data_IF_390290750251
#
_entry.id   IF_390290750251
#
_cell.length_a   1.000
_cell.length_b   1.000
_cell.length_c   1.000
_cell.angle_alpha   90.00
_cell.angle_beta   90.00
_cell.angle_gamma   90.00
#
_symmetry.space_group_name_H-M   'P 1'
#
loop_
_entity.id
_entity.type
_entity.pdbx_description
1 polymer ?
#
# COMPACT_ATOMS: atom_id res chain seq x y z
N UNK A 1 -4.05 -23.63 1.39
CA UNK A 1 -5.16 -22.70 2.20
C UNK A 1 -4.34 -21.44 1.92
N UNK A 2 -5.07 -20.34 1.27
CA UNK A 2 -4.97 -19.23 1.18
C UNK A 2 -4.83 -18.84 2.26
N UNK A 3 -3.96 -17.05 2.66
CA UNK A 3 -3.23 -17.20 3.63
C UNK A 3 -4.76 -15.74 3.97
N UNK A 4 -5.31 -15.86 5.29
CA UNK A 4 -6.27 -14.70 5.55
C UNK A 4 -5.66 -13.69 6.19
N UNK A 5 -4.50 -13.47 6.02
CA UNK A 5 -3.77 -12.25 6.48
C UNK A 5 -2.44 -12.30 5.97
N UNK A 6 -1.81 -10.93 5.54
CA UNK A 6 -0.11 -10.93 5.22
C UNK A 6 -0.02 -9.42 5.33
N UNK A 7 1.64 -9.62 5.80
CA UNK A 7 1.86 -8.35 6.25
C UNK A 7 2.91 -7.83 5.25
N UNK A 8 2.96 -6.81 4.25
CA UNK A 8 3.81 -6.14 3.76
C UNK A 8 4.67 -5.14 4.09
N UNK A 9 5.97 -5.54 4.71
CA UNK A 9 7.24 -4.45 4.87
C UNK A 9 6.91 -3.22 3.96
N UNK A 10 6.72 -1.44 4.39
CA UNK A 10 6.86 -0.31 3.88
C UNK A 10 8.47 0.37 3.98
N UNK A 11 9.09 0.23 2.82
CA UNK A 11 10.27 0.69 2.88
C UNK A 11 10.33 2.25 2.06
N UNK A 12 11.09 3.05 2.90
CA UNK A 12 11.47 4.67 2.67
C UNK A 12 11.38 4.58 1.46
N UNK A 13 11.35 5.60 0.34
CA UNK A 13 11.37 5.96 -0.54
C UNK A 13 11.74 7.46 -1.22
N UNK A 14 12.50 7.84 -1.57
CA UNK A 14 12.97 9.13 -2.40
C UNK A 14 13.48 10.04 -0.88
N UNK A 15 14.20 9.65 0.15
CA UNK A 15 15.10 9.60 1.64
C UNK A 15 13.63 10.48 1.89
N UNK A 16 12.35 10.46 1.88
CA UNK A 16 11.17 10.42 2.83
C UNK A 16 10.92 10.88 4.39
N UNK A 17 11.91 9.52 4.76
CA UNK A 17 12.29 9.33 6.40
C UNK A 17 10.59 8.54 6.63
N UNK A 18 10.03 7.75 5.90
CA UNK A 18 8.61 7.55 6.15
C UNK A 18 8.96 5.65 5.83
N UNK A 19 8.25 4.72 6.94
CA UNK A 19 8.66 3.44 7.03
C UNK A 19 7.48 2.87 7.55
N UNK A 20 7.59 1.57 7.58
CA UNK A 20 6.30 0.69 8.16
C UNK A 20 5.98 -0.45 7.36
N UNK A 21 4.63 -0.65 8.10
CA UNK A 21 3.78 -2.03 7.16
C UNK A 21 2.49 -1.40 6.67
N UNK A 22 2.14 -2.07 5.81
CA UNK A 22 0.74 -2.54 5.60
C UNK A 22 0.42 -4.08 5.80
N UNK A 23 -1.04 -4.44 6.42
CA UNK A 23 -1.54 -5.35 6.51
C UNK A 23 -2.77 -5.86 5.67
N UNK A 24 -2.58 -6.76 4.62
CA UNK A 24 -3.47 -7.47 3.93
C UNK A 24 -4.78 -8.54 4.58
N UNK A 25 -5.91 -8.26 5.23
CA UNK A 25 -6.40 -9.63 5.44
C UNK A 25 -7.77 -9.46 4.58
N UNK A 26 -8.34 -11.09 4.39
CA UNK A 26 -9.10 -11.20 3.85
C UNK A 26 -10.50 -11.31 4.40
N UNK A 27 -11.61 -10.43 4.15
CA UNK A 27 -12.93 -10.10 4.75
C UNK A 27 -13.82 -10.97 3.41
N UNK A 28 -14.57 -11.82 3.48
CA UNK A 28 -15.28 -12.83 2.54
C UNK A 28 -15.03 -12.89 1.25
N UNK A 29 -15.39 -12.02 0.21
CA UNK A 29 -14.85 -11.75 -1.38
C UNK A 29 -13.98 -10.30 -1.42
N UNK A 30 -13.90 -9.57 -0.38
CA UNK A 30 -12.72 -8.56 -0.51
C UNK A 30 -11.84 -8.71 0.52
N UNK A 31 -10.81 -7.62 0.86
CA UNK A 31 -10.01 -7.53 0.99
C UNK A 31 -9.34 -6.05 2.02
N UNK A 32 -9.00 -6.11 3.14
CA UNK A 32 -9.14 -4.99 4.44
C UNK A 32 -7.98 -4.84 3.93
N UNK A 33 -7.26 -3.56 3.83
CA UNK A 33 -6.22 -3.27 3.87
C UNK A 33 -5.82 -1.92 4.82
N UNK A 34 -4.69 -2.13 5.80
CA UNK A 34 -4.74 -1.34 6.60
C UNK A 34 -3.05 -0.36 6.72
N UNK A 35 -2.77 0.49 6.61
CA UNK A 35 -1.28 0.60 6.10
C UNK A 35 -0.79 1.57 7.33
N UNK A 36 0.30 1.18 7.95
CA UNK A 36 1.28 2.15 9.34
C UNK A 36 2.33 2.44 8.85
N UNK A 37 2.45 4.28 8.64
CA UNK A 37 3.96 4.73 8.51
C UNK A 37 4.25 5.22 9.86
N UNK A 38 5.43 5.19 9.83
CA UNK A 38 6.67 6.56 11.03
C UNK A 38 7.16 7.26 9.91
N UNK A 39 7.69 8.78 10.45
CA UNK A 39 7.84 10.08 9.93
C UNK A 39 6.89 10.38 8.97
N UNK A 40 5.55 9.76 8.73
CA UNK A 40 4.64 10.73 7.99
C UNK A 40 4.51 11.99 8.62
N UNK A 41 3.67 13.20 7.40
CA UNK A 41 3.39 13.85 8.53
C UNK A 41 1.97 13.94 9.05
N UNK A 42 2.08 14.90 9.70
CA UNK A 42 0.43 14.46 10.29
C UNK A 42 -0.92 15.30 10.21
N UNK A 43 -0.58 16.55 9.23
CA UNK A 43 -1.84 17.33 8.49
C UNK A 43 -1.92 17.06 6.81
N UNK A 44 -0.88 16.41 6.10
CA UNK A 44 -0.80 16.22 5.06
C UNK A 44 -1.65 14.78 4.65
N UNK A 45 -2.48 15.27 3.76
CA UNK A 45 -3.11 13.02 2.88
C UNK A 45 -1.90 12.95 2.30
N UNK A 46 -1.54 11.76 2.20
CA UNK A 46 -0.53 11.09 1.46
C UNK A 46 -1.61 10.07 0.37
N UNK A 47 -1.71 10.14 -0.98
CA UNK A 47 -2.34 9.10 -1.64
C UNK A 47 -1.36 7.91 -1.45
N UNK A 48 -2.99 6.46 -1.50
CA UNK A 48 -1.98 5.00 -1.63
C UNK A 48 -2.70 3.97 -2.60
N UNK A 49 -1.97 3.42 -3.05
CA UNK A 49 -2.47 2.96 -4.41
C UNK A 49 -1.78 1.30 -4.21
N UNK A 50 -2.41 0.64 -4.41
CA UNK A 50 -1.95 -0.82 -5.51
C UNK A 50 -1.69 -0.94 -6.46
N UNK A 51 -0.58 -0.73 -7.25
CA UNK A 51 0.15 -1.08 -8.18
C UNK A 51 0.33 -2.32 -8.77
N UNK A 52 0.28 -2.21 -10.19
CA UNK A 52 0.72 -3.51 -11.23
C UNK A 52 2.48 -2.91 -10.87
N UNK A 53 3.23 -4.26 -11.05
CA UNK A 53 4.70 -3.97 -10.66
C UNK A 53 5.45 -4.19 -9.89
N UNK A 54 6.07 -3.31 -9.40
CA UNK A 54 7.18 -3.51 -7.83
C UNK A 54 7.49 -2.20 -7.94
N UNK A 55 8.39 -1.75 -6.60
CA UNK A 55 8.64 -0.92 -5.67
C UNK A 55 9.61 -0.24 -6.51
N UNK A 56 10.52 -1.12 -7.40
CA UNK A 56 11.19 -0.57 -8.42
C UNK A 56 11.02 -0.27 -9.98
N UNK A 57 9.80 -0.76 -10.20
CA UNK A 57 9.14 -0.37 -11.88
C UNK A 57 6.98 -0.58 -11.23
N UNK A 58 6.75 0.68 -10.86
CA UNK A 58 5.77 0.92 -10.47
C UNK A 58 4.85 0.98 -12.27
N UNK A 59 3.72 0.48 -12.23
CA UNK A 59 3.31 0.07 -13.54
C UNK A 59 1.49 1.25 -13.05
N UNK A 60 0.20 0.59 -14.07
CA UNK A 60 -0.82 0.91 -13.97
C UNK A 60 -1.52 0.69 -11.83
N UNK A 61 -2.67 1.55 -11.79
CA UNK A 61 -3.15 1.63 -10.44
C UNK A 61 -4.11 0.08 -10.42
N UNK A 62 -3.99 -0.31 -9.98
CA UNK A 62 -4.83 -1.86 -9.76
C UNK A 62 -6.40 -1.57 -8.63
N UNK A 63 -6.11 -0.80 -7.32
CA UNK A 63 -6.63 -0.30 -6.14
C UNK A 63 -6.22 0.89 -5.69
N UNK A 64 -7.79 2.09 -5.70
CA UNK A 64 -6.71 2.93 -5.06
C UNK A 64 -7.25 2.89 -3.82
N UNK A 65 -6.38 3.13 -2.42
CA UNK A 65 -6.42 3.48 -1.03
C UNK A 65 -6.75 4.81 -0.42
N UNK A 66 -7.34 4.40 0.74
CA UNK A 66 -7.83 5.52 1.45
C UNK A 66 -6.57 6.43 1.35
N UNK A 67 -6.69 8.11 1.62
CA UNK A 67 -4.98 8.58 2.26
C UNK A 67 -4.65 8.46 3.52
N UNK A 68 -3.22 7.69 3.22
CA UNK A 68 -2.58 7.44 4.67
C UNK A 68 -2.74 9.34 5.22
N UNK A 69 -3.25 9.38 6.57
CA UNK A 69 -3.25 10.90 7.42
C UNK A 69 -2.82 10.39 8.40
N UNK A 70 -1.72 11.15 9.10
CA UNK A 70 -0.91 10.87 9.85
C UNK A 70 -0.09 9.62 10.26
N UNK A 71 0.29 8.60 9.10
CA UNK A 71 0.68 7.57 9.07
C UNK A 71 0.16 6.60 8.84
N UNK A 72 -1.25 6.82 8.82
CA UNK A 72 -2.39 5.70 9.18
C UNK A 72 -3.53 5.69 8.03
N UNK A 73 -4.10 4.62 7.21
CA UNK A 73 -4.74 4.10 6.44
C UNK A 73 -5.68 3.43 6.57
N UNK A 74 -6.72 3.10 6.36
CA UNK A 74 -7.87 1.79 6.52
C UNK A 74 -8.57 1.88 5.25
N UNK A 75 -8.07 0.84 4.30
CA UNK A 75 -9.21 0.43 3.32
C UNK A 75 -9.90 -0.74 2.89
N UNK A 76 -11.03 -0.93 2.61
CA UNK A 76 -11.80 -2.33 2.30
C UNK A 76 -12.08 -2.24 0.73
N UNK A 77 -10.86 -2.67 0.15
CA UNK A 77 -10.96 -3.26 -1.47
C UNK A 77 -12.36 -4.44 -1.66
N UNK A 78 -13.41 -3.64 -2.33
CA UNK A 78 -14.03 -4.95 -3.03
C UNK A 78 -14.16 -5.66 -4.21
N UNK A 79 -13.88 -6.83 -3.85
CA UNK A 79 -14.03 -7.84 -4.94
C UNK A 79 -12.50 -7.92 -5.75
N UNK A 80 -11.75 -7.92 -4.03
CA UNK A 80 -10.27 -8.28 -4.52
C UNK A 80 -9.94 -9.27 -3.17
N UNK A 81 -9.05 -10.34 -3.71
CA UNK A 81 -8.73 -11.35 -2.61
C UNK A 81 -6.73 -11.40 -2.13
N UNK A 82 -6.70 -11.58 -1.10
CA UNK A 82 -5.15 -11.38 -0.40
C UNK A 82 -5.13 -12.16 -1.95
N UNK A 83 -5.31 -13.71 -2.34
CA UNK A 83 -4.30 -14.53 -3.20
C UNK A 83 -4.11 -13.84 -4.32
N UNK A 84 -5.69 -13.29 -4.89
CA UNK A 84 -5.04 -12.42 -6.34
C UNK A 84 -4.26 -11.26 -6.32
N UNK A 85 -4.11 -10.57 -5.47
CA UNK A 85 -2.72 -9.99 -5.17
C UNK A 85 -1.59 -10.43 -4.53
N UNK A 86 -1.40 -11.45 -4.49
CA UNK A 86 -0.13 -12.31 -3.78
C UNK A 86 -0.24 -13.13 -5.01
N UNK A 87 -0.93 -13.45 -6.38
CA UNK A 87 -0.55 -14.13 -7.03
C UNK A 87 -0.09 -13.68 -8.62
N UNK A 88 -0.47 -11.91 -8.34
CA UNK A 88 0.17 -11.00 -9.22
C UNK A 88 1.72 -10.32 -9.05
N UNK A 89 2.07 -9.50 -9.90
CA UNK A 89 3.42 -8.78 -9.15
C UNK A 89 2.98 -7.27 -9.18
N UNK A 90 2.23 -7.16 -7.46
CA UNK A 90 1.55 -5.75 -7.01
C UNK A 90 3.04 -5.72 -5.88
N UNK A 91 2.51 -3.72 -5.80
CA UNK A 91 3.27 -2.92 -5.03
C UNK A 91 2.20 -2.04 -4.33
N UNK A 92 2.70 -1.81 -3.41
CA UNK A 92 1.65 -0.41 -2.09
C UNK A 92 2.52 0.62 -2.81
N UNK A 93 2.04 1.53 -2.77
CA UNK A 93 3.07 2.40 -3.00
C UNK A 93 2.11 3.57 -2.18
N UNK A 94 2.70 4.76 -1.93
CA UNK A 94 2.19 6.09 -1.11
C UNK A 94 3.22 6.99 -1.60
N UNK A 95 2.11 8.29 -2.28
CA UNK A 95 2.46 9.28 -2.92
C UNK A 95 3.07 10.64 -1.55
N UNK A 96 3.46 11.87 -2.03
CA UNK A 96 4.02 12.78 -0.94
C UNK A 96 2.88 13.40 -0.63
N UNK A 97 1.84 13.59 -2.04
CA UNK A 97 1.35 14.34 -1.67
C UNK A 97 -0.10 14.22 -2.79
N UNK A 98 -1.37 15.11 -2.82
CA UNK A 98 -2.25 15.66 -4.09
C UNK A 98 -1.30 16.60 -5.23
N UNK A 99 -0.69 17.65 -4.61
CA UNK A 99 -0.04 18.14 -5.52
C UNK A 99 1.49 17.37 -5.78
N UNK A 100 1.81 16.61 -5.73
CA UNK A 100 3.15 15.59 -5.95
C UNK A 100 3.00 13.99 -5.96
N UNK A 101 2.32 13.68 -6.84
CA UNK A 101 1.97 12.62 -7.16
C UNK A 101 3.20 11.46 -7.63
N UNK A 102 4.10 12.85 -8.60
CA UNK A 102 5.70 11.84 -8.67
C UNK A 102 6.34 11.71 -7.41
N UNK A 103 6.22 11.89 -6.37
CA UNK A 103 7.24 11.71 -5.68
C UNK A 103 6.57 10.77 -4.18
N UNK A 104 6.97 9.03 -4.26
CA UNK A 104 7.24 8.12 -3.19
C UNK A 104 7.84 8.58 -2.12
N UNK A 105 6.93 8.37 -1.18
CA UNK A 105 7.40 8.73 0.02
C UNK A 105 7.71 7.16 1.03
N UNK A 106 7.12 6.07 0.33
CA UNK A 106 6.91 4.98 0.84
C UNK A 106 6.47 3.64 0.04
N UNK A 107 7.44 2.75 -0.26
CA UNK A 107 6.76 1.19 -1.11
C UNK A 107 6.77 0.07 -0.74
N UNK A 108 5.97 -1.08 -0.60
CA UNK A 108 5.80 -2.53 -0.02
C UNK A 108 5.52 -3.49 -1.36
N UNK A 109 6.52 -4.22 -2.14
CA UNK A 109 5.96 -5.65 -2.68
C UNK A 109 5.30 -6.32 -1.91
N UNK A 110 4.21 -6.78 -2.79
CA UNK A 110 3.39 -7.51 -2.34
C UNK A 110 3.57 -8.79 -2.82
N UNK A 111 4.24 -10.23 -2.19
CA UNK A 111 4.81 -10.85 -2.55
C UNK A 111 4.54 -12.13 -1.68
N UNK A 112 4.25 -13.17 -2.41
CA UNK A 112 4.33 -14.84 -1.19
C UNK A 112 5.73 -14.99 -0.95
N UNK A 113 5.73 -15.00 0.46
CA UNK A 113 6.30 -15.16 1.31
C UNK A 113 6.33 -16.39 1.88
#
# INVERSE_FOLDING_TARGET
>A
MSPSSVTVPMHEQNSSGESGAATLTQIGKDVKVVITLKGAPATTPQPAHIHEGTCGSIKGVVYALTNVVNGQSTTTGRNATVDSLLDGTHAINVHESADNLGKYVACGDIVKR
#
